data_IF_838688328798
#
_entry.id   IF_838688328798
#
_cell.length_a   1.000
_cell.length_b   1.000
_cell.length_c   1.000
_cell.angle_alpha   90.00
_cell.angle_beta   90.00
_cell.angle_gamma   90.00
#
_symmetry.space_group_name_H-M   'P 1'
#
loop_
_entity.id
_entity.type
_entity.pdbx_description
1 polymer ?
2 non-polymer ?
3 non-polymer ?
4 water ?
#
# COMPACT_ATOMS: atom_id res chain seq x y z
N UNK A 3 -7.52 -17.74 -19.00
CA UNK A 3 -8.85 -18.32 -19.35
C UNK A 3 -9.77 -18.50 -18.14
N UNK A 4 -9.22 -18.97 -17.00
CA UNK A 4 -10.00 -19.17 -15.75
C UNK A 4 -10.61 -17.87 -15.20
N UNK A 5 -9.85 -16.79 -15.23
CA UNK A 5 -10.34 -15.52 -14.71
C UNK A 5 -9.91 -14.34 -15.59
N UNK A 6 -10.37 -13.15 -15.27
CA UNK A 6 -10.03 -11.98 -16.01
C UNK A 6 -9.66 -10.89 -15.02
N UNK A 7 -8.55 -10.20 -15.28
CA UNK A 7 -8.07 -9.11 -14.42
C UNK A 7 -8.73 -7.75 -14.76
N UNK A 8 -9.19 -7.06 -13.72
CA UNK A 8 -9.70 -5.69 -13.80
C UNK A 8 -8.96 -4.90 -12.74
N UNK A 9 -8.51 -3.71 -13.13
CA UNK A 9 -7.72 -2.85 -12.31
C UNK A 9 -8.39 -1.47 -12.30
N UNK A 10 -8.54 -0.88 -11.12
CA UNK A 10 -9.06 0.49 -10.99
C UNK A 10 -8.10 1.35 -10.21
N UNK A 11 -7.93 2.58 -10.68
CA UNK A 11 -7.22 3.60 -9.96
C UNK A 11 -8.23 4.58 -9.37
N UNK A 12 -8.02 4.98 -8.12
CA UNK A 12 -8.76 6.07 -7.57
C UNK A 12 -8.37 7.46 -8.07
N UNK A 13 -9.39 8.33 -8.19
CA UNK A 13 -9.22 9.71 -8.60
C UNK A 13 -9.33 10.64 -7.42
N UNK A 14 -9.97 10.16 -6.35
CA UNK A 14 -9.97 10.89 -5.10
C UNK A 14 -8.54 10.94 -4.57
N UNK A 15 -8.24 11.91 -3.72
CA UNK A 15 -6.90 12.00 -3.10
C UNK A 15 -7.05 12.32 -1.61
N UNK A 16 -6.14 11.74 -0.83
CA UNK A 16 -5.97 12.05 0.59
C UNK A 16 -4.46 12.07 0.87
N UNK A 17 -4.00 12.92 1.80
CA UNK A 17 -2.57 12.93 2.06
C UNK A 17 -2.12 11.62 2.67
N UNK A 18 -0.97 11.11 2.25
CA UNK A 18 -0.48 9.89 2.85
C UNK A 18 1.05 9.79 2.84
N UNK A 19 1.57 8.73 3.46
CA UNK A 19 3.01 8.59 3.72
C UNK A 19 3.39 7.11 3.74
N UNK A 20 4.59 6.86 4.23
CA UNK A 20 5.13 5.54 4.32
C UNK A 20 4.84 4.86 5.65
N UNK A 21 4.81 3.55 5.59
CA UNK A 21 4.77 2.73 6.78
C UNK A 21 5.68 1.56 6.46
N UNK A 22 6.64 1.33 7.34
CA UNK A 22 7.61 0.28 7.12
C UNK A 22 7.69 -0.57 8.39
N UNK A 23 7.59 -1.88 8.19
CA UNK A 23 7.80 -2.88 9.25
C UNK A 23 9.00 -3.75 8.92
N UNK A 24 10.00 -3.69 9.80
CA UNK A 24 11.24 -4.39 9.54
C UNK A 24 11.57 -5.42 10.65
N UNK A 25 12.14 -6.54 10.22
CA UNK A 25 12.67 -7.54 11.16
C UNK A 25 14.20 -7.55 11.05
N UNK A 26 14.87 -7.48 12.20
CA UNK A 26 16.30 -7.35 12.21
C UNK A 26 16.91 -8.57 12.87
N UNK A 27 17.83 -9.20 12.13
CA UNK A 27 18.77 -10.18 12.69
C UNK A 27 20.16 -9.58 12.80
N UNK A 28 21.12 -10.38 13.27
CA UNK A 28 22.45 -9.88 13.49
C UNK A 28 23.12 -9.37 12.21
N UNK A 29 22.95 -10.13 11.14
CA UNK A 29 23.65 -9.86 9.88
C UNK A 29 22.75 -9.58 8.68
N UNK A 30 21.45 -9.47 8.93
CA UNK A 30 20.49 -9.20 7.87
C UNK A 30 19.16 -8.62 8.38
N UNK A 31 18.45 -7.98 7.47
CA UNK A 31 17.13 -7.45 7.76
C UNK A 31 16.23 -7.76 6.60
N UNK A 32 14.95 -7.86 6.94
CA UNK A 32 13.93 -8.02 5.96
C UNK A 32 12.80 -7.08 6.31
N UNK A 33 12.28 -6.41 5.29
CA UNK A 33 11.37 -5.32 5.47
C UNK A 33 10.28 -5.27 4.40
N UNK A 34 9.12 -4.80 4.84
CA UNK A 34 7.97 -4.52 3.99
C UNK A 34 7.65 -3.05 4.20
N UNK A 35 7.68 -2.29 3.11
CA UNK A 35 7.50 -0.86 3.16
C UNK A 35 6.34 -0.48 2.24
N UNK A 36 5.37 0.24 2.75
CA UNK A 36 4.23 0.68 1.89
C UNK A 36 4.21 2.17 1.86
N UNK A 37 3.95 2.76 0.69
CA UNK A 37 4.11 4.19 0.49
C UNK A 37 3.46 4.61 -0.83
N UNK A 38 3.14 5.90 -0.94
CA UNK A 38 2.59 6.44 -2.17
C UNK A 38 3.69 6.84 -3.12
N UNK A 39 3.48 6.56 -4.41
CA UNK A 39 4.24 7.13 -5.51
C UNK A 39 3.95 8.61 -5.56
N UNK A 40 4.99 9.41 -5.38
CA UNK A 40 4.88 10.84 -5.20
C UNK A 40 4.58 11.59 -6.51
N UNK A 41 4.60 10.89 -7.65
CA UNK A 41 4.25 11.50 -8.93
C UNK A 41 2.86 11.08 -9.38
N UNK A 42 2.59 9.78 -9.34
CA UNK A 42 1.30 9.21 -9.78
C UNK A 42 0.17 9.29 -8.75
N UNK A 43 0.52 9.38 -7.47
CA UNK A 43 -0.47 9.32 -6.38
C UNK A 43 -0.99 7.93 -6.05
N UNK A 44 -0.43 6.88 -6.64
CA UNK A 44 -0.92 5.54 -6.42
C UNK A 44 0.07 4.76 -5.56
N UNK A 45 -0.44 3.81 -4.77
CA UNK A 45 0.40 3.10 -3.80
C UNK A 45 1.36 2.07 -4.38
N UNK A 46 2.46 1.84 -3.70
CA UNK A 46 3.29 0.69 -3.99
C UNK A 46 3.66 -0.04 -2.71
N UNK A 47 4.16 -1.25 -2.86
CA UNK A 47 4.73 -1.96 -1.75
C UNK A 47 6.11 -2.45 -2.19
N UNK A 48 7.10 -2.15 -1.33
CA UNK A 48 8.47 -2.56 -1.52
C UNK A 48 8.79 -3.60 -0.43
N UNK A 49 9.29 -4.74 -0.86
CA UNK A 49 9.81 -5.78 0.05
C UNK A 49 11.30 -5.83 -0.22
N UNK A 50 12.11 -5.80 0.82
CA UNK A 50 13.53 -5.89 0.59
C UNK A 50 14.25 -6.65 1.67
N UNK A 51 15.42 -7.16 1.30
CA UNK A 51 16.27 -7.82 2.27
C UNK A 51 17.69 -7.35 2.07
N UNK A 52 18.34 -6.96 3.16
CA UNK A 52 19.75 -6.60 3.15
C UNK A 52 20.55 -7.54 4.02
N UNK A 53 21.77 -7.82 3.57
CA UNK A 53 22.69 -8.66 4.32
C UNK A 53 24.04 -7.97 4.32
N UNK A 54 24.69 -7.96 5.48
CA UNK A 54 25.99 -7.24 5.64
C UNK A 54 26.98 -8.12 6.36
N UNK A 55 28.24 -7.71 6.41
CA UNK A 55 29.27 -8.47 7.11
C UNK A 55 29.43 -8.06 8.58
N UNK A 56 30.45 -8.64 9.23
CA UNK A 56 30.69 -8.37 10.65
C UNK A 56 30.95 -6.91 10.92
N UNK A 57 31.36 -6.16 9.89
CA UNK A 57 31.72 -4.78 10.06
C UNK A 57 30.68 -3.82 9.55
N UNK A 58 29.49 -4.37 9.28
CA UNK A 58 28.34 -3.63 8.76
C UNK A 58 28.55 -3.09 7.34
N UNK A 59 29.46 -3.71 6.58
CA UNK A 59 29.51 -3.49 5.12
C UNK A 59 28.44 -4.30 4.42
N UNK A 60 27.66 -3.66 3.56
CA UNK A 60 26.67 -4.34 2.77
C UNK A 60 27.30 -5.38 1.84
N UNK A 61 26.77 -6.60 1.83
CA UNK A 61 27.21 -7.67 0.92
C UNK A 61 26.13 -8.05 -0.10
N UNK A 62 24.85 -8.02 0.30
CA UNK A 62 23.76 -8.33 -0.63
C UNK A 62 22.52 -7.49 -0.37
N UNK A 63 21.84 -7.14 -1.45
CA UNK A 63 20.54 -6.48 -1.35
C UNK A 63 19.58 -7.07 -2.40
N UNK A 64 18.37 -7.39 -1.98
CA UNK A 64 17.29 -7.88 -2.85
C UNK A 64 16.04 -7.04 -2.63
N UNK A 65 15.44 -6.59 -3.73
CA UNK A 65 14.26 -5.74 -3.77
C UNK A 65 13.18 -6.31 -4.65
N UNK A 66 11.92 -6.14 -4.23
CA UNK A 66 10.76 -6.61 -4.99
C UNK A 66 9.73 -5.55 -4.71
N UNK A 67 9.37 -4.83 -5.77
CA UNK A 67 8.39 -3.76 -5.66
C UNK A 67 7.20 -4.05 -6.53
N UNK A 68 6.02 -3.88 -5.97
CA UNK A 68 4.79 -3.99 -6.73
C UNK A 68 4.02 -2.67 -6.73
N UNK A 69 3.63 -2.26 -7.93
CA UNK A 69 2.94 -1.00 -8.16
C UNK A 69 2.01 -1.19 -9.34
N UNK A 70 1.28 -0.12 -9.64
CA UNK A 70 0.41 -0.13 -10.81
C UNK A 70 1.20 -0.46 -12.06
N UNK A 71 2.50 -0.09 -12.11
CA UNK A 71 3.33 -0.29 -13.32
C UNK A 71 3.82 -1.72 -13.50
N UNK A 72 3.71 -2.53 -12.46
CA UNK A 72 4.07 -3.94 -12.57
C UNK A 72 4.95 -4.31 -11.41
N UNK A 73 5.58 -5.47 -11.52
CA UNK A 73 6.49 -5.94 -10.50
C UNK A 73 7.87 -5.61 -11.05
N UNK A 74 8.72 -5.02 -10.22
CA UNK A 74 10.11 -4.80 -10.57
C UNK A 74 11.00 -5.42 -9.47
N UNK A 75 12.03 -6.10 -9.91
CA UNK A 75 12.99 -6.66 -9.01
C UNK A 75 14.39 -6.02 -9.22
N UNK A 76 15.19 -6.06 -8.16
CA UNK A 76 16.60 -5.67 -8.21
C UNK A 76 17.41 -6.54 -7.24
N UNK A 77 18.50 -7.11 -7.74
CA UNK A 77 19.42 -7.92 -6.95
C UNK A 77 20.85 -7.39 -7.10
N UNK A 78 21.42 -6.91 -6.01
CA UNK A 78 22.77 -6.35 -5.99
C UNK A 78 23.66 -7.13 -5.05
N UNK A 79 24.89 -7.36 -5.52
CA UNK A 79 25.95 -7.94 -4.70
C UNK A 79 27.06 -6.91 -4.57
N UNK A 80 27.66 -6.80 -3.39
CA UNK A 80 28.78 -5.91 -3.13
C UNK A 80 29.88 -6.70 -2.41
N UNK A 81 31.14 -6.42 -2.72
CA UNK A 81 32.24 -7.18 -2.07
C UNK A 81 32.67 -6.67 -0.69
N UNK A 82 32.02 -5.59 -0.21
CA UNK A 82 32.40 -4.92 1.04
C UNK A 82 33.59 -3.96 0.90
N UNK A 83 34.14 -3.87 -0.30
CA UNK A 83 35.28 -3.01 -0.58
C UNK A 83 35.03 -2.04 -1.71
N UNK A 84 33.75 -1.84 -2.05
CA UNK A 84 33.31 -0.82 -3.00
C UNK A 84 33.04 -1.30 -4.43
N UNK A 85 32.97 -2.62 -4.64
CA UNK A 85 32.77 -3.20 -5.98
C UNK A 85 31.47 -3.96 -6.04
N UNK A 86 30.66 -3.59 -7.02
CA UNK A 86 29.28 -4.08 -7.09
C UNK A 86 29.03 -4.90 -8.29
N UNK A 87 28.04 -5.78 -8.18
CA UNK A 87 27.57 -6.44 -9.37
C UNK A 87 26.13 -6.82 -9.23
N UNK A 88 25.52 -7.14 -10.36
CA UNK A 88 24.12 -7.56 -10.37
C UNK A 88 24.00 -9.03 -10.04
N UNK A 89 22.76 -9.51 -9.94
CA UNK A 89 22.51 -10.93 -9.69
C UNK A 89 23.01 -11.89 -10.76
N UNK A 90 23.29 -11.38 -11.96
CA UNK A 90 23.88 -12.20 -13.02
C UNK A 90 25.39 -12.17 -12.97
N UNK A 91 25.96 -11.46 -12.00
CA UNK A 91 27.41 -11.44 -11.85
C UNK A 91 28.08 -10.46 -12.78
N UNK A 92 27.30 -9.60 -13.44
CA UNK A 92 27.84 -8.53 -14.27
C UNK A 92 28.28 -7.37 -13.37
N UNK A 93 29.51 -6.91 -13.56
CA UNK A 93 30.07 -5.82 -12.77
C UNK A 93 29.29 -4.52 -13.04
N UNK A 94 29.16 -3.68 -12.02
CA UNK A 94 28.49 -2.40 -12.10
C UNK A 94 29.48 -1.31 -11.70
N UNK A 95 30.38 -0.93 -12.63
CA UNK A 95 31.46 0.03 -12.30
C UNK A 95 30.98 1.43 -11.88
N UNK A 96 29.75 1.77 -12.25
CA UNK A 96 29.23 3.09 -11.96
C UNK A 96 29.02 3.27 -10.47
N UNK A 97 29.09 2.18 -9.70
CA UNK A 97 28.85 2.25 -8.25
C UNK A 97 30.16 2.11 -7.49
N UNK A 98 31.27 2.05 -8.21
CA UNK A 98 32.56 1.88 -7.56
C UNK A 98 32.73 2.83 -6.38
N UNK A 99 33.20 2.31 -5.25
CA UNK A 99 33.43 3.13 -4.05
C UNK A 99 32.27 3.20 -3.07
N UNK A 100 31.08 2.82 -3.48
CA UNK A 100 29.97 2.80 -2.54
C UNK A 100 30.09 1.62 -1.60
N UNK A 101 30.09 1.88 -0.30
CA UNK A 101 30.10 0.80 0.72
C UNK A 101 28.72 0.56 1.38
N UNK A 102 27.84 1.58 1.35
CA UNK A 102 26.55 1.55 2.03
C UNK A 102 25.45 1.85 0.99
N UNK A 103 24.28 1.29 1.25
CA UNK A 103 23.06 1.59 0.50
C UNK A 103 22.24 2.60 1.33
N UNK A 104 21.52 3.46 0.62
CA UNK A 104 20.54 4.38 1.20
C UNK A 104 19.27 4.21 0.36
N UNK A 105 18.22 3.71 1.00
CA UNK A 105 16.93 3.45 0.34
C UNK A 105 16.04 4.59 0.79
N UNK A 106 15.35 5.22 -0.16
CA UNK A 106 14.23 6.15 0.12
C UNK A 106 12.95 5.38 -0.22
N UNK A 107 11.92 5.49 0.61
CA UNK A 107 11.84 6.17 1.89
C UNK A 107 12.06 5.26 3.08
N UNK A 108 13.28 5.22 3.61
CA UNK A 108 13.51 4.42 4.82
C UNK A 108 14.58 4.98 5.72
N UNK A 109 14.24 5.16 7.00
CA UNK A 109 15.32 5.62 7.89
C UNK A 109 16.18 4.47 8.42
N UNK A 110 15.84 3.25 8.05
CA UNK A 110 16.71 2.10 8.41
C UNK A 110 18.13 2.30 7.96
N UNK A 111 18.30 2.72 6.71
CA UNK A 111 19.62 2.67 6.10
C UNK A 111 20.65 3.65 6.69
N UNK A 112 20.18 4.63 7.46
CA UNK A 112 21.08 5.53 8.17
C UNK A 112 21.93 4.77 9.21
N UNK A 113 21.46 3.59 9.62
CA UNK A 113 22.19 2.77 10.57
C UNK A 113 23.52 2.26 10.03
N UNK A 114 23.61 2.08 8.73
CA UNK A 114 24.84 1.50 8.15
C UNK A 114 26.07 2.36 8.37
N UNK A 115 26.05 3.63 7.90
CA UNK A 115 27.25 4.44 8.17
C UNK A 115 27.54 4.59 9.66
N UNK A 116 26.49 4.71 10.47
CA UNK A 116 26.67 4.83 11.90
C UNK A 116 27.41 3.64 12.48
N UNK A 117 26.97 2.44 12.13
CA UNK A 117 27.55 1.24 12.71
C UNK A 117 28.87 0.93 12.06
N UNK A 118 28.99 1.19 10.78
CA UNK A 118 30.22 0.88 10.06
C UNK A 118 31.40 1.80 10.47
N UNK A 119 31.14 3.10 10.60
CA UNK A 119 32.19 4.09 10.83
C UNK A 119 32.69 4.16 12.24
N UNK A 120 31.84 3.88 13.22
CA UNK A 120 32.24 3.92 14.61
C UNK A 120 32.81 5.28 15.00
N UNK A 121 32.12 6.34 14.62
CA UNK A 121 32.66 7.68 14.83
C UNK A 121 32.72 8.06 16.31
N UNK A 122 33.66 8.94 16.65
CA UNK A 122 33.68 9.55 18.00
C UNK A 122 32.98 10.88 17.91
N UNK A 123 32.60 11.43 19.07
CA UNK A 123 32.02 12.76 19.14
C UNK A 123 32.84 13.76 18.36
N UNK A 124 32.14 14.48 17.51
CA UNK A 124 32.69 15.58 16.81
C UNK A 124 33.24 15.15 15.50
N UNK A 125 33.33 13.84 15.27
CA UNK A 125 33.99 13.32 14.08
C UNK A 125 33.09 13.31 12.90
N UNK A 126 33.61 13.80 11.76
CA UNK A 126 32.89 13.86 10.51
C UNK A 126 33.46 12.84 9.53
N UNK A 127 32.59 12.20 8.77
CA UNK A 127 32.99 11.37 7.63
C UNK A 127 32.18 11.70 6.38
N UNK A 128 32.85 11.74 5.23
CA UNK A 128 32.13 11.84 4.00
C UNK A 128 32.15 10.46 3.33
N UNK A 129 30.99 10.02 2.85
CA UNK A 129 30.85 8.70 2.30
C UNK A 129 30.26 8.82 0.90
N UNK A 130 30.39 7.73 0.15
CA UNK A 130 29.72 7.53 -1.12
C UNK A 130 28.66 6.45 -0.95
N UNK A 131 27.40 6.87 -0.92
CA UNK A 131 26.32 5.97 -0.68
C UNK A 131 25.69 5.54 -1.98
N UNK A 132 25.24 4.30 -2.06
CA UNK A 132 24.44 3.88 -3.23
C UNK A 132 22.95 4.14 -2.96
N UNK A 133 22.45 5.21 -3.60
CA UNK A 133 21.13 5.75 -3.28
C UNK A 133 20.14 5.08 -4.21
N UNK A 134 19.13 4.46 -3.63
CA UNK A 134 18.10 3.70 -4.37
C UNK A 134 16.74 4.23 -3.88
N UNK A 135 16.05 4.90 -4.79
CA UNK A 135 14.76 5.54 -4.50
C UNK A 135 13.65 4.67 -5.01
N UNK A 136 12.81 4.19 -4.09
CA UNK A 136 11.59 3.50 -4.51
C UNK A 136 10.58 4.54 -5.02
N UNK A 137 9.68 4.13 -5.93
CA UNK A 137 9.52 2.76 -6.47
C UNK A 137 10.39 2.34 -7.67
N UNK A 138 11.13 3.26 -8.28
CA UNK A 138 11.79 2.94 -9.55
C UNK A 138 13.03 2.08 -9.37
N UNK A 139 13.69 2.19 -8.22
CA UNK A 139 14.82 1.35 -7.83
C UNK A 139 15.93 1.40 -8.87
N UNK A 140 16.27 2.62 -9.28
CA UNK A 140 17.39 2.89 -10.20
C UNK A 140 18.55 3.46 -9.40
N UNK A 141 19.51 2.61 -9.02
CA UNK A 141 20.51 3.13 -8.10
C UNK A 141 21.42 4.19 -8.67
N UNK A 142 21.90 5.10 -7.81
CA UNK A 142 23.01 5.95 -8.21
C UNK A 142 23.86 6.34 -7.05
N UNK A 143 25.13 6.57 -7.35
CA UNK A 143 26.05 7.03 -6.32
C UNK A 143 25.69 8.43 -5.82
N UNK A 145 27.09 11.37 -2.74
CA UNK A 145 27.99 11.82 -1.70
C UNK A 145 27.19 12.35 -0.51
N UNK A 146 27.55 11.86 0.67
CA UNK A 146 26.83 12.18 1.91
C UNK A 146 27.86 12.44 2.99
N UNK A 147 27.48 13.17 4.03
CA UNK A 147 28.33 13.25 5.22
C UNK A 147 27.56 12.92 6.50
N UNK A 148 28.26 12.27 7.41
CA UNK A 148 27.79 12.03 8.77
C UNK A 148 28.77 12.63 9.79
N UNK A 149 28.21 13.37 10.75
CA UNK A 149 28.98 13.81 11.88
C UNK A 149 28.32 13.35 13.19
N UNK A 150 29.10 12.69 14.06
CA UNK A 150 28.60 12.34 15.38
C UNK A 150 28.61 13.55 16.32
N UNK A 151 27.45 13.89 16.85
CA UNK A 151 27.30 15.05 17.73
C UNK A 151 27.42 14.58 19.16
N UNK A 152 26.72 13.50 19.46
CA UNK A 152 26.88 12.76 20.71
C UNK A 152 26.49 11.31 20.46
N UNK A 153 26.44 10.47 21.50
CA UNK A 153 26.14 9.03 21.26
C UNK A 153 24.83 8.81 20.56
N UNK A 154 23.85 9.67 20.81
CA UNK A 154 22.51 9.44 20.26
C UNK A 154 22.09 10.40 19.12
N UNK A 155 22.98 11.29 18.71
CA UNK A 155 22.65 12.25 17.67
C UNK A 155 23.74 12.30 16.62
N UNK A 156 23.31 12.22 15.35
CA UNK A 156 24.14 12.35 14.18
C UNK A 156 23.62 13.44 13.23
N UNK A 157 24.53 14.29 12.76
CA UNK A 157 24.23 15.23 11.69
C UNK A 157 24.43 14.59 10.33
N UNK A 158 23.35 14.51 9.57
CA UNK A 158 23.36 13.96 8.22
C UNK A 158 23.37 15.17 7.25
N UNK A 159 24.17 15.12 6.19
CA UNK A 159 24.15 16.13 5.12
C UNK A 159 24.24 15.50 3.72
N UNK A 160 23.43 16.01 2.80
CA UNK A 160 23.65 15.78 1.37
C UNK A 160 24.87 16.58 0.89
N UNK A 161 25.70 15.93 0.11
CA UNK A 161 26.84 16.63 -0.48
C UNK A 161 26.69 16.90 -1.97
N UNK A 162 25.54 16.62 -2.57
CA UNK A 162 25.48 16.78 -4.04
C UNK A 162 24.91 18.09 -4.55
N UNK A 163 24.38 18.94 -3.67
CA UNK A 163 23.92 20.27 -4.09
C UNK A 163 22.64 20.77 -3.46
N UNK A 164 21.75 19.85 -3.03
CA UNK A 164 20.52 20.24 -2.27
C UNK A 164 20.76 21.01 -0.96
N UNK A 165 21.94 20.84 -0.37
CA UNK A 165 22.22 21.38 0.96
C UNK A 165 21.30 20.81 2.05
N UNK A 166 20.55 19.73 1.79
CA UNK A 166 19.72 19.13 2.83
C UNK A 166 20.54 18.65 4.04
N UNK A 167 20.08 18.97 5.23
CA UNK A 167 20.75 18.57 6.46
C UNK A 167 19.69 18.18 7.47
N UNK A 168 20.02 17.20 8.30
CA UNK A 168 19.13 16.76 9.36
C UNK A 168 19.94 16.23 10.54
N UNK A 169 19.36 16.35 11.75
CA UNK A 169 19.90 15.70 12.96
C UNK A 169 19.04 14.49 13.32
N UNK A 170 19.68 13.30 13.34
CA UNK A 170 19.00 12.04 13.60
C UNK A 170 19.18 11.65 15.06
N UNK A 171 18.07 11.28 15.69
CA UNK A 171 18.12 10.72 17.03
C UNK A 171 18.07 9.18 16.86
N UNK A 172 19.08 8.50 17.38
CA UNK A 172 19.26 7.07 17.25
C UNK A 172 19.37 6.41 18.63
N UNK A 173 19.10 5.12 18.65
CA UNK A 173 19.23 4.34 19.89
C UNK A 173 20.61 3.76 19.97
N UNK A 174 20.84 3.00 21.02
CA UNK A 174 22.16 2.45 21.26
C UNK A 174 22.65 1.48 20.23
N UNK A 175 21.76 0.92 19.41
CA UNK A 175 22.18 0.08 18.31
C UNK A 175 22.30 0.86 16.99
N UNK A 176 22.02 2.16 17.03
CA UNK A 176 22.17 3.00 15.86
C UNK A 176 20.93 3.01 15.00
N UNK A 177 19.84 2.45 15.52
CA UNK A 177 18.56 2.54 14.83
C UNK A 177 17.90 3.88 15.09
N UNK A 178 17.40 4.49 14.02
CA UNK A 178 16.74 5.75 14.07
C UNK A 178 15.46 5.68 14.94
N UNK A 179 15.39 6.58 15.91
CA UNK A 179 14.15 6.87 16.65
C UNK A 179 13.36 7.96 15.90
N UNK A 180 13.97 9.13 15.77
CA UNK A 180 13.39 10.29 15.09
C UNK A 180 14.29 10.75 13.99
N UNK A 181 13.71 10.85 12.81
CA UNK A 181 14.30 11.53 11.64
C UNK A 181 13.39 12.74 11.53
N UNK A 182 13.78 13.85 12.17
CA UNK A 182 12.78 14.89 12.44
C UNK A 182 12.07 15.44 11.19
N UNK A 183 10.73 15.40 11.25
CA UNK A 183 9.89 15.89 10.17
C UNK A 183 9.76 14.92 9.00
N UNK A 184 10.53 13.80 9.01
CA UNK A 184 10.42 12.81 7.95
C UNK A 184 9.94 11.43 8.42
N UNK A 185 10.50 10.90 9.50
CA UNK A 185 10.09 9.59 10.00
C UNK A 185 10.04 9.56 11.49
N UNK A 186 9.10 8.76 12.02
CA UNK A 186 9.02 8.47 13.43
C UNK A 186 8.95 6.95 13.69
N UNK A 187 9.82 6.49 14.56
CA UNK A 187 9.65 5.14 15.09
C UNK A 187 8.36 4.97 15.89
N UNK A 188 7.63 3.91 15.56
CA UNK A 188 6.41 3.59 16.28
C UNK A 188 6.64 2.51 17.31
N UNK B 5 14.93 -12.03 17.28
CA UNK B 5 14.71 -11.04 16.17
C UNK B 5 13.88 -9.84 16.61
N UNK B 6 14.44 -8.66 16.41
CA UNK B 6 13.86 -7.42 16.85
C UNK B 6 13.03 -6.82 15.71
N UNK B 7 11.87 -6.27 16.08
CA UNK B 7 10.97 -5.67 15.14
C UNK B 7 11.03 -4.16 15.28
N UNK B 8 11.03 -3.47 14.14
CA UNK B 8 11.13 -2.00 14.08
C UNK B 8 10.08 -1.51 13.09
N UNK B 9 9.29 -0.52 13.51
CA UNK B 9 8.25 0.06 12.65
C UNK B 9 8.44 1.55 12.62
N UNK B 10 8.47 2.12 11.43
CA UNK B 10 8.53 3.56 11.23
C UNK B 10 7.35 4.05 10.42
N UNK B 11 6.76 5.14 10.89
CA UNK B 11 5.77 5.92 10.14
C UNK B 11 6.44 7.14 9.53
N UNK B 12 6.10 7.46 8.27
CA UNK B 12 6.49 8.70 7.64
C UNK B 12 5.72 9.87 8.18
N UNK B 13 6.40 11.02 8.23
CA UNK B 13 5.82 12.30 8.64
C UNK B 13 5.60 13.22 7.41
N UNK B 14 6.35 12.99 6.35
CA UNK B 14 6.10 13.64 5.09
C UNK B 14 4.73 13.20 4.56
N UNK B 15 4.15 14.00 3.68
CA UNK B 15 2.84 13.71 3.15
C UNK B 15 2.85 14.00 1.67
N UNK B 16 2.13 13.18 0.93
CA UNK B 16 1.93 13.35 -0.50
C UNK B 16 0.52 12.84 -0.78
N UNK B 17 -0.22 13.49 -1.68
CA UNK B 17 -1.58 13.09 -2.04
C UNK B 17 -1.62 11.68 -2.65
N UNK B 18 -2.55 10.86 -2.21
CA UNK B 18 -2.62 9.52 -2.73
C UNK B 18 -4.03 8.96 -2.78
N UNK B 19 -4.14 7.78 -3.38
CA UNK B 19 -5.40 7.15 -3.60
C UNK B 19 -5.30 5.65 -3.60
N UNK B 20 -6.36 5.03 -4.06
CA UNK B 20 -6.49 3.59 -4.13
C UNK B 20 -5.97 3.01 -5.44
N UNK B 21 -5.48 1.77 -5.33
CA UNK B 21 -5.17 0.96 -6.49
C UNK B 21 -5.72 -0.42 -6.20
N UNK B 22 -6.57 -0.93 -7.11
CA UNK B 22 -7.25 -2.21 -6.96
C UNK B 22 -7.04 -3.09 -8.20
N UNK B 23 -6.62 -4.33 -7.92
CA UNK B 23 -6.39 -5.34 -8.92
C UNK B 23 -7.26 -6.55 -8.57
N UNK B 24 -8.29 -6.79 -9.39
CA UNK B 24 -9.31 -7.78 -9.13
C UNK B 24 -9.31 -8.86 -10.21
N UNK B 25 -9.44 -10.10 -9.75
CA UNK B 25 -9.55 -11.26 -10.64
C UNK B 25 -10.99 -11.79 -10.57
N UNK B 26 -11.67 -11.83 -11.72
CA UNK B 26 -13.06 -12.13 -11.77
C UNK B 26 -13.30 -13.47 -12.44
N UNK B 27 -14.17 -14.26 -11.82
CA UNK B 27 -14.65 -15.52 -12.39
C UNK B 27 -16.18 -15.47 -12.51
N UNK B 28 -16.84 -16.53 -13.02
CA UNK B 28 -18.29 -16.49 -13.16
C UNK B 28 -19.07 -16.25 -11.87
N UNK B 29 -18.57 -16.78 -10.75
CA UNK B 29 -19.33 -16.77 -9.48
C UNK B 29 -18.58 -16.21 -8.28
N UNK B 30 -17.40 -15.63 -8.51
CA UNK B 30 -16.59 -15.11 -7.44
C UNK B 30 -15.54 -14.17 -7.96
N UNK B 31 -15.03 -13.36 -7.05
CA UNK B 31 -13.96 -12.39 -7.33
C UNK B 31 -13.01 -12.34 -6.13
N UNK B 32 -11.72 -12.20 -6.42
CA UNK B 32 -10.69 -12.02 -5.44
C UNK B 32 -9.87 -10.82 -5.85
N UNK B 33 -9.69 -9.93 -4.87
CA UNK B 33 -9.11 -8.64 -5.06
C UNK B 33 -8.06 -8.22 -4.01
N UNK B 34 -7.12 -7.42 -4.48
CA UNK B 34 -6.10 -6.79 -3.65
C UNK B 34 -6.18 -5.31 -3.91
N UNK B 35 -6.44 -4.57 -2.84
CA UNK B 35 -6.74 -3.16 -2.86
C UNK B 35 -5.74 -2.52 -1.88
N UNK B 36 -4.97 -1.56 -2.37
CA UNK B 36 -4.06 -0.77 -1.55
C UNK B 36 -4.56 0.68 -1.54
N UNK B 37 -4.57 1.31 -0.38
CA UNK B 37 -5.11 2.67 -0.26
C UNK B 37 -4.62 3.32 1.03
N UNK B 38 -4.69 4.66 1.10
CA UNK B 38 -4.38 5.34 2.34
C UNK B 38 -5.57 5.37 3.29
N UNK B 39 -5.26 5.22 4.58
CA UNK B 39 -6.19 5.57 5.66
C UNK B 39 -6.36 7.09 5.68
N UNK B 40 -7.62 7.49 5.62
CA UNK B 40 -7.98 8.88 5.34
C UNK B 40 -7.91 9.74 6.59
N UNK B 41 -7.65 9.12 7.75
CA UNK B 41 -7.46 9.83 9.02
C UNK B 41 -6.02 9.82 9.42
N UNK B 42 -5.37 8.67 9.29
CA UNK B 42 -4.00 8.52 9.79
C UNK B 42 -2.91 8.95 8.80
N UNK B 43 -3.25 9.03 7.53
CA UNK B 43 -2.26 9.26 6.52
C UNK B 43 -1.45 8.03 6.16
N UNK B 44 -1.69 6.88 6.78
CA UNK B 44 -0.84 5.70 6.57
C UNK B 44 -1.52 4.66 5.66
N UNK B 45 -0.71 3.90 4.89
CA UNK B 45 -1.29 2.95 3.95
C UNK B 45 -1.85 1.64 4.57
N UNK B 46 -2.82 1.07 3.89
CA UNK B 46 -3.29 -0.26 4.26
C UNK B 46 -3.43 -1.10 3.00
N UNK B 47 -3.54 -2.40 3.23
CA UNK B 47 -3.84 -3.30 2.15
C UNK B 47 -5.01 -4.14 2.52
N UNK B 48 -6.00 -4.20 1.63
CA UNK B 48 -7.19 -5.00 1.86
C UNK B 48 -7.19 -6.10 0.81
N UNK B 49 -7.26 -7.35 1.23
CA UNK B 49 -7.50 -8.42 0.31
C UNK B 49 -8.91 -8.88 0.57
N UNK B 50 -9.66 -9.16 -0.47
CA UNK B 50 -10.98 -9.69 -0.22
C UNK B 50 -11.42 -10.67 -1.27
N UNK B 51 -12.38 -11.50 -0.91
CA UNK B 51 -13.00 -12.45 -1.86
C UNK B 51 -14.49 -12.45 -1.66
N UNK B 52 -15.22 -12.33 -2.75
CA UNK B 52 -16.66 -12.37 -2.73
C UNK B 52 -17.13 -13.56 -3.55
N UNK B 53 -18.20 -14.22 -3.07
CA UNK B 53 -18.88 -15.27 -3.86
C UNK B 53 -20.40 -15.06 -3.89
N UNK B 54 -20.99 -15.23 -5.07
CA UNK B 54 -22.41 -15.01 -5.33
C UNK B 54 -23.07 -16.17 -6.10
N UNK B 55 -24.41 -16.27 -5.99
CA UNK B 55 -25.18 -17.26 -6.75
C UNK B 55 -25.41 -16.75 -8.15
N UNK B 56 -26.10 -17.58 -8.94
CA UNK B 56 -26.31 -17.28 -10.34
C UNK B 56 -27.24 -16.10 -10.55
N UNK B 57 -27.95 -15.68 -9.50
CA UNK B 57 -28.77 -14.46 -9.57
C UNK B 57 -28.03 -13.20 -9.10
N UNK B 58 -26.72 -13.31 -8.88
CA UNK B 58 -25.87 -12.21 -8.35
C UNK B 58 -26.20 -11.75 -6.95
N UNK B 59 -26.79 -12.63 -6.14
CA UNK B 59 -26.98 -12.42 -4.71
C UNK B 59 -25.71 -12.91 -4.01
N UNK B 60 -25.12 -12.05 -3.20
CA UNK B 60 -23.92 -12.36 -2.43
C UNK B 60 -24.23 -13.49 -1.46
N UNK B 61 -23.31 -14.44 -1.42
CA UNK B 61 -23.39 -15.59 -0.51
C UNK B 61 -22.28 -15.69 0.54
N UNK B 62 -21.08 -15.20 0.21
CA UNK B 62 -19.98 -15.25 1.15
C UNK B 62 -19.03 -14.09 0.87
N UNK B 63 -18.42 -13.53 1.92
CA UNK B 63 -17.43 -12.47 1.74
C UNK B 63 -16.38 -12.64 2.80
N UNK B 64 -15.14 -12.62 2.37
CA UNK B 64 -14.01 -12.74 3.28
C UNK B 64 -13.06 -11.57 3.04
N UNK B 65 -12.60 -10.98 4.13
CA UNK B 65 -11.82 -9.78 4.12
C UNK B 65 -10.60 -9.97 5.05
N UNK B 66 -9.47 -9.44 4.62
CA UNK B 66 -8.26 -9.43 5.40
C UNK B 66 -7.58 -8.08 5.15
N UNK B 67 -7.43 -7.29 6.20
CA UNK B 67 -6.79 -5.97 6.09
C UNK B 67 -5.55 -5.94 6.96
N UNK B 68 -4.50 -5.36 6.40
CA UNK B 68 -3.26 -5.09 7.10
C UNK B 68 -3.01 -3.60 7.14
N UNK B 69 -2.71 -3.09 8.34
CA UNK B 69 -2.44 -1.69 8.50
C UNK B 69 -1.49 -1.54 9.66
N UNK B 70 -1.12 -0.29 9.95
CA UNK B 70 -0.26 -0.03 11.07
C UNK B 70 -0.91 -0.51 12.37
N UNK B 71 -2.25 -0.52 12.43
CA UNK B 71 -3.01 -0.95 13.62
C UNK B 71 -3.04 -2.46 13.80
N UNK B 72 -2.66 -3.22 12.77
CA UNK B 72 -2.54 -4.68 12.86
C UNK B 72 -3.28 -5.38 11.72
N UNK B 73 -3.60 -6.64 11.92
CA UNK B 73 -4.37 -7.42 10.98
C UNK B 73 -5.80 -7.45 11.47
N UNK B 74 -6.74 -7.23 10.58
CA UNK B 74 -8.15 -7.34 10.96
C UNK B 74 -8.83 -8.24 9.91
N UNK B 75 -9.70 -9.12 10.35
CA UNK B 75 -10.38 -10.08 9.46
C UNK B 75 -11.87 -10.00 9.64
N UNK B 76 -12.60 -10.33 8.58
CA UNK B 76 -14.09 -10.29 8.60
C UNK B 76 -14.57 -11.40 7.67
N UNK B 77 -15.50 -12.22 8.15
CA UNK B 77 -16.03 -13.32 7.39
C UNK B 77 -17.54 -13.31 7.48
N UNK B 78 -18.18 -13.05 6.35
CA UNK B 78 -19.64 -12.97 6.30
C UNK B 78 -20.24 -14.04 5.40
N UNK B 79 -21.37 -14.56 5.88
CA UNK B 79 -22.23 -15.47 5.14
C UNK B 79 -23.62 -14.91 5.02
N UNK B 80 -24.20 -15.05 3.83
CA UNK B 80 -25.55 -14.64 3.55
C UNK B 80 -26.30 -15.77 2.88
N UNK B 81 -27.59 -15.90 3.19
CA UNK B 81 -28.41 -16.89 2.49
C UNK B 81 -28.94 -16.47 1.10
N UNK B 82 -28.68 -15.24 0.67
CA UNK B 82 -29.27 -14.67 -0.56
C UNK B 82 -30.70 -14.18 -0.39
N UNK B 83 -31.21 -14.24 0.84
CA UNK B 83 -32.58 -13.83 1.17
C UNK B 83 -32.59 -12.80 2.30
N UNK B 84 -31.43 -12.18 2.55
CA UNK B 84 -31.30 -11.08 3.49
C UNK B 84 -31.00 -11.47 4.92
N UNK B 85 -30.53 -12.70 5.12
CA UNK B 85 -30.19 -13.23 6.45
C UNK B 85 -28.71 -13.54 6.47
N UNK B 86 -28.02 -12.88 7.39
CA UNK B 86 -26.55 -12.91 7.50
C UNK B 86 -26.05 -13.58 8.76
N UNK B 87 -24.90 -14.23 8.63
CA UNK B 87 -24.18 -14.78 9.76
C UNK B 87 -22.70 -14.47 9.67
N UNK B 88 -22.00 -14.48 10.80
CA UNK B 88 -20.53 -14.50 10.73
C UNK B 88 -19.99 -15.89 10.40
N UNK B 89 -18.66 -15.99 10.32
CA UNK B 89 -17.97 -17.23 9.91
C UNK B 89 -18.19 -18.38 10.89
N UNK B 90 -18.57 -18.04 12.11
CA UNK B 90 -18.86 -19.02 13.15
C UNK B 90 -20.36 -19.35 13.25
N UNK B 91 -21.17 -18.80 12.36
CA UNK B 91 -22.59 -19.11 12.31
C UNK B 91 -23.49 -18.26 13.18
N UNK B 92 -22.92 -17.32 13.92
CA UNK B 92 -23.72 -16.45 14.79
C UNK B 92 -24.47 -15.46 13.91
N UNK B 93 -25.75 -15.29 14.18
CA UNK B 93 -26.65 -14.49 13.34
C UNK B 93 -26.31 -13.02 13.51
N UNK B 94 -26.47 -12.24 12.45
CA UNK B 94 -26.21 -10.79 12.45
C UNK B 94 -27.48 -10.07 12.04
N UNK B 95 -28.43 -9.94 12.98
CA UNK B 95 -29.73 -9.32 12.72
C UNK B 95 -29.65 -7.84 12.24
N UNK B 96 -28.54 -7.17 12.54
CA UNK B 96 -28.37 -5.77 12.15
C UNK B 96 -28.35 -5.57 10.64
N UNK B 97 -28.02 -6.63 9.90
CA UNK B 97 -27.86 -6.55 8.45
C UNK B 97 -29.08 -7.15 7.72
N UNK B 98 -30.14 -7.38 8.48
CA UNK B 98 -31.36 -8.02 7.94
C UNK B 98 -31.85 -7.25 6.70
N UNK B 99 -32.12 -7.98 5.61
CA UNK B 99 -32.69 -7.42 4.39
C UNK B 99 -31.69 -7.00 3.36
N UNK B 100 -30.42 -6.84 3.75
CA UNK B 100 -29.35 -6.58 2.74
C UNK B 100 -29.15 -7.77 1.78
N UNK B 101 -29.11 -7.49 0.49
CA UNK B 101 -28.74 -8.52 -0.50
C UNK B 101 -27.36 -8.30 -1.10
N UNK B 102 -26.89 -7.04 -1.12
CA UNK B 102 -25.65 -6.66 -1.77
C UNK B 102 -24.75 -6.04 -0.71
N UNK B 103 -23.46 -6.25 -0.91
CA UNK B 103 -22.43 -5.56 -0.18
C UNK B 103 -21.94 -4.42 -0.98
N UNK B 104 -21.50 -3.35 -0.30
CA UNK B 104 -20.85 -2.23 -0.99
C UNK B 104 -19.57 -1.99 -0.22
N UNK B 105 -18.45 -2.09 -0.90
CA UNK B 105 -17.14 -1.87 -0.27
C UNK B 105 -16.57 -0.51 -0.65
N UNK B 106 -16.12 0.26 0.33
CA UNK B 106 -15.36 1.49 0.00
C UNK B 106 -13.90 1.19 0.37
N UNK B 107 -12.94 1.59 -0.50
CA UNK B 107 -13.02 2.25 -1.79
C UNK B 107 -12.94 1.31 -3.01
N UNK B 108 -14.07 0.79 -3.45
CA UNK B 108 -14.08 -0.06 -4.64
C UNK B 108 -15.30 0.11 -5.55
N UNK B 109 -15.05 0.39 -6.85
CA UNK B 109 -16.20 0.43 -7.72
C UNK B 109 -16.70 -0.95 -8.17
N UNK B 110 -16.02 -2.02 -7.76
CA UNK B 110 -16.42 -3.33 -8.17
C UNK B 110 -17.86 -3.60 -7.72
N UNK B 111 -18.20 -3.21 -6.50
CA UNK B 111 -19.43 -3.67 -5.89
C UNK B 111 -20.69 -3.00 -6.49
N UNK B 112 -20.54 -1.98 -7.33
CA UNK B 112 -21.67 -1.38 -8.08
C UNK B 112 -22.20 -2.37 -9.07
N UNK B 113 -21.37 -3.34 -9.45
CA UNK B 113 -21.83 -4.37 -10.33
C UNK B 113 -23.00 -5.24 -9.78
N UNK B 114 -23.06 -5.51 -8.47
CA UNK B 114 -24.06 -6.40 -7.93
C UNK B 114 -25.49 -5.94 -8.18
N UNK B 115 -25.85 -4.69 -7.76
CA UNK B 115 -27.26 -4.30 -8.03
C UNK B 115 -27.56 -4.26 -9.54
N UNK B 116 -26.58 -3.80 -10.31
CA UNK B 116 -26.74 -3.76 -11.76
C UNK B 116 -27.07 -5.14 -12.31
N UNK B 117 -26.32 -6.16 -11.90
CA UNK B 117 -26.51 -7.48 -12.43
C UNK B 117 -27.72 -8.19 -11.79
N UNK B 118 -28.01 -7.89 -10.52
CA UNK B 118 -29.09 -8.54 -9.83
C UNK B 118 -30.48 -7.96 -10.20
N UNK B 119 -30.58 -6.64 -10.22
CA UNK B 119 -31.92 -5.99 -10.36
C UNK B 119 -32.64 -6.21 -11.73
N UNK B 120 -31.93 -6.31 -12.83
CA UNK B 120 -32.66 -6.50 -14.11
C UNK B 120 -33.57 -5.32 -14.40
N UNK B 121 -33.03 -4.12 -14.21
CA UNK B 121 -33.77 -2.90 -14.43
C UNK B 121 -33.97 -2.71 -15.94
N UNK B 122 -35.14 -2.17 -16.31
CA UNK B 122 -35.40 -1.63 -17.65
C UNK B 122 -34.80 -0.23 -17.76
N UNK B 123 -34.55 0.24 -18.98
CA UNK B 123 -34.19 1.63 -19.19
C UNK B 123 -35.16 2.58 -18.47
N UNK B 124 -34.62 3.53 -17.70
CA UNK B 124 -35.42 4.55 -17.01
C UNK B 124 -35.95 4.10 -15.67
N UNK B 125 -35.66 2.85 -15.31
CA UNK B 125 -36.23 2.28 -14.10
C UNK B 125 -35.32 2.46 -12.93
N UNK B 126 -35.92 2.86 -11.81
CA UNK B 126 -35.22 3.12 -10.55
C UNK B 126 -35.64 2.11 -9.52
N UNK B 127 -34.69 1.56 -8.78
CA UNK B 127 -34.96 0.77 -7.58
C UNK B 127 -34.14 1.23 -6.37
N UNK B 128 -34.80 1.34 -5.22
CA UNK B 128 -34.15 1.40 -3.95
C UNK B 128 -33.70 0.02 -3.45
N UNK B 129 -32.48 -0.01 -2.91
CA UNK B 129 -31.91 -1.22 -2.31
C UNK B 129 -31.46 -0.94 -0.88
N UNK B 130 -31.28 -2.02 -0.11
CA UNK B 130 -30.66 -1.93 1.22
C UNK B 130 -29.31 -2.60 1.06
N UNK B 131 -28.27 -1.80 0.99
CA UNK B 131 -26.93 -2.33 0.75
C UNK B 131 -26.22 -2.54 2.10
N UNK B 132 -25.37 -3.58 2.20
CA UNK B 132 -24.48 -3.72 3.35
C UNK B 132 -23.14 -3.04 3.10
N UNK B 133 -22.98 -1.84 3.66
CA UNK B 133 -21.87 -0.96 3.39
C UNK B 133 -20.71 -1.29 4.32
N UNK B 134 -19.55 -1.58 3.73
CA UNK B 134 -18.36 -1.98 4.45
C UNK B 134 -17.21 -1.10 4.00
N UNK B 135 -16.81 -0.23 4.89
CA UNK B 135 -15.79 0.79 4.62
C UNK B 135 -14.44 0.35 5.16
N UNK B 136 -13.48 0.19 4.25
CA UNK B 136 -12.11 -0.14 4.64
C UNK B 136 -11.44 1.14 5.19
N UNK B 137 -10.47 1.00 6.12
CA UNK B 137 -9.93 -0.23 6.68
C UNK B 137 -10.63 -0.86 7.88
N UNK B 138 -11.54 -0.12 8.53
CA UNK B 138 -12.15 -0.62 9.75
C UNK B 138 -13.05 -1.87 9.52
N UNK B 139 -13.69 -1.94 8.37
CA UNK B 139 -14.56 -3.09 8.06
C UNK B 139 -15.66 -3.29 9.13
N UNK B 140 -16.38 -2.21 9.46
CA UNK B 140 -17.53 -2.30 10.37
C UNK B 140 -18.83 -2.14 9.56
N UNK B 141 -19.44 -3.27 9.14
CA UNK B 141 -20.56 -3.15 8.20
C UNK B 141 -21.78 -2.46 8.79
N UNK B 142 -22.56 -1.84 7.91
CA UNK B 142 -23.83 -1.25 8.33
C UNK B 142 -24.78 -1.20 7.17
N UNK B 143 -26.08 -1.37 7.40
CA UNK B 143 -27.03 -1.30 6.28
C UNK B 143 -27.15 0.15 5.86
N UNK B 145 -29.33 2.79 2.76
CA UNK B 145 -30.30 2.98 1.70
C UNK B 145 -29.57 3.57 0.50
N UNK B 146 -29.72 2.92 -0.64
CA UNK B 146 -29.19 3.39 -1.91
C UNK B 146 -30.24 3.25 -2.99
N UNK B 147 -30.03 3.94 -4.12
CA UNK B 147 -30.85 3.76 -5.30
C UNK B 147 -30.01 3.68 -6.58
N UNK B 148 -30.46 2.80 -7.47
CA UNK B 148 -29.91 2.67 -8.80
C UNK B 148 -30.99 2.92 -9.85
N UNK B 149 -30.64 3.62 -10.93
CA UNK B 149 -31.52 3.84 -12.07
C UNK B 149 -30.76 3.44 -13.32
N UNK B 150 -31.32 2.51 -14.08
CA UNK B 150 -30.78 2.24 -15.40
C UNK B 150 -31.15 3.41 -16.32
N UNK B 151 -30.13 4.11 -16.78
CA UNK B 151 -30.33 5.15 -17.79
C UNK B 151 -30.32 4.52 -19.19
N UNK B 152 -29.25 3.77 -19.48
CA UNK B 152 -29.20 2.85 -20.59
C UNK B 152 -28.34 1.64 -20.23
N UNK B 153 -28.09 0.75 -21.17
CA UNK B 153 -27.36 -0.48 -20.84
C UNK B 153 -26.00 -0.16 -20.20
N UNK B 154 -25.38 0.95 -20.61
CA UNK B 154 -24.01 1.27 -20.16
C UNK B 154 -23.94 2.41 -19.15
N UNK B 155 -25.07 2.92 -18.66
CA UNK B 155 -25.06 4.06 -17.70
C UNK B 155 -26.12 3.91 -16.60
N UNK B 156 -25.70 3.98 -15.34
CA UNK B 156 -26.57 3.85 -14.20
C UNK B 156 -26.39 5.11 -13.33
N UNK B 157 -27.49 5.67 -12.86
CA UNK B 157 -27.45 6.70 -11.85
C UNK B 157 -27.47 6.01 -10.48
N UNK B 158 -26.46 6.34 -9.68
CA UNK B 158 -26.32 5.92 -8.28
C UNK B 158 -26.74 7.08 -7.36
N UNK B 159 -27.55 6.80 -6.35
CA UNK B 159 -27.93 7.77 -5.38
C UNK B 159 -27.75 7.23 -3.96
N UNK B 160 -27.18 8.05 -3.11
CA UNK B 160 -27.17 7.81 -1.65
C UNK B 160 -28.50 8.33 -1.10
N UNK B 161 -29.22 7.51 -0.33
CA UNK B 161 -30.53 7.92 0.18
C UNK B 161 -30.49 8.27 1.67
N UNK B 162 -29.31 8.38 2.24
CA UNK B 162 -29.20 8.64 3.68
C UNK B 162 -29.15 10.13 4.08
N UNK B 163 -29.17 11.04 3.10
CA UNK B 163 -29.20 12.48 3.38
C UNK B 163 -28.07 13.34 2.83
N UNK B 164 -26.98 12.75 2.33
CA UNK B 164 -25.93 13.53 1.65
C UNK B 164 -26.38 14.07 0.30
N UNK B 165 -27.37 13.41 -0.30
CA UNK B 165 -27.83 13.68 -1.65
C UNK B 165 -26.73 13.38 -2.70
N UNK B 166 -25.65 12.66 -2.34
CA UNK B 166 -24.65 12.33 -3.35
C UNK B 166 -25.28 11.49 -4.47
N UNK B 167 -24.94 11.85 -5.71
CA UNK B 167 -25.39 11.16 -6.92
C UNK B 167 -24.26 11.06 -7.92
N UNK B 168 -24.24 9.96 -8.67
CA UNK B 168 -23.28 9.78 -9.71
C UNK B 168 -23.81 8.99 -10.87
N UNK B 169 -23.23 9.27 -12.02
CA UNK B 169 -23.56 8.52 -13.21
C UNK B 169 -22.37 7.61 -13.52
N UNK B 170 -22.63 6.31 -13.46
CA UNK B 170 -21.59 5.30 -13.69
C UNK B 170 -21.63 4.80 -15.15
N UNK B 171 -20.47 4.78 -15.81
CA UNK B 171 -20.27 4.13 -17.08
C UNK B 171 -19.77 2.68 -16.84
N UNK B 172 -20.52 1.73 -17.36
CA UNK B 172 -20.19 0.33 -17.24
C UNK B 172 -20.08 -0.37 -18.61
N UNK B 173 -19.33 -1.46 -18.58
CA UNK B 173 -19.11 -2.29 -19.77
C UNK B 173 -20.27 -3.27 -19.92
N UNK B 174 -20.15 -4.15 -20.90
CA UNK B 174 -21.20 -5.09 -21.21
C UNK B 174 -21.52 -6.11 -20.12
N UNK B 175 -20.62 -6.30 -19.18
CA UNK B 175 -20.87 -7.16 -18.02
C UNK B 175 -21.29 -6.44 -16.72
N UNK B 176 -21.47 -5.13 -16.78
CA UNK B 176 -21.88 -4.36 -15.63
C UNK B 176 -20.70 -3.93 -14.76
N UNK B 177 -19.48 -4.08 -15.27
CA UNK B 177 -18.29 -3.66 -14.56
C UNK B 177 -18.01 -2.19 -14.90
N UNK B 178 -17.74 -1.45 -13.84
CA UNK B 178 -17.48 -0.01 -13.87
C UNK B 178 -16.21 0.37 -14.67
N UNK B 179 -16.41 1.24 -15.66
CA UNK B 179 -15.35 1.81 -16.47
C UNK B 179 -14.88 3.13 -15.82
N UNK B 180 -15.83 4.03 -15.63
CA UNK B 180 -15.64 5.33 -15.07
C UNK B 180 -16.63 5.50 -13.93
N UNK B 181 -16.09 5.92 -12.81
CA UNK B 181 -16.91 6.41 -11.72
C UNK B 181 -16.41 7.82 -11.59
N UNK B 182 -17.12 8.75 -12.21
CA UNK B 182 -16.59 10.07 -12.44
C UNK B 182 -16.09 10.75 -11.22
N UNK B 183 -14.86 11.20 -11.31
CA UNK B 183 -14.19 11.92 -10.21
C UNK B 183 -13.83 11.04 -9.03
N UNK B 184 -14.01 9.73 -9.14
CA UNK B 184 -13.67 8.81 -8.05
C UNK B 184 -12.80 7.62 -8.45
N UNK B 185 -13.18 6.90 -9.53
CA UNK B 185 -12.42 5.72 -9.99
C UNK B 185 -12.37 5.70 -11.51
N UNK B 186 -11.25 5.22 -12.02
CA UNK B 186 -11.08 4.94 -13.43
C UNK B 186 -10.49 3.54 -13.63
N UNK B 187 -11.07 2.79 -14.55
CA UNK B 187 -10.48 1.56 -15.03
C UNK B 187 -9.17 1.82 -15.77
N UNK B 188 -8.12 1.08 -15.42
CA UNK B 188 -6.86 1.16 -16.16
C UNK B 188 -6.83 0.07 -17.20
#
# INVERSE_FOLDING_TARGET
>A
GXSRDRLYTWAGLWRSPSSSWEALRLEDDQAESQLRAPDERSGLPYQLDYRLRWDADWHLREAVFHVESETGVRKLHLLADGRGHWQDGDGEALPAFDGCLDIDIWPSPFTNTFPIRRLGLADGQRAEIRALYIEAPALEPRSXRQAYTRLDASHYLYENLEGSAFKAVLLVDEQGLVIDYPGLFQRL
>B
GXSRDRLYTWAGLWRSPSSSWEALRLEDDQAESQLRAPDERSGLPYQLDYRLRWDADWHLREAVFHVESETGVRKLHLLADGRGHWQDGDGEALPAFDGCLDIDIWPSPFTNTFPIRRLGLADGQRAEIRALYIEAPALEPRSXRQAYTRLDASHYLYENLEGSAFKAVLLVDEQGLVIDYPGLFQRL
#
